data_IF_627226115431
#
_entry.id   IF_627226115431
#
_cell.length_a   1.000
_cell.length_b   1.000
_cell.length_c   1.000
_cell.angle_alpha   90.00
_cell.angle_beta   90.00
_cell.angle_gamma   90.00
#
_symmetry.space_group_name_H-M   'P 1'
#
loop_
_entity.id
_entity.type
_entity.pdbx_description
1 polymer ?
#
# COMPACT_ATOMS: atom_id res chain seq x y z
N UNK A 1 -12.19 -13.27 12.55
CA UNK A 1 -11.49 -12.75 11.47
C UNK A 1 -10.05 -11.94 11.88
N UNK A 2 -10.49 -10.19 12.09
CA UNK A 2 -8.79 -9.47 12.17
C UNK A 2 -8.73 -9.92 13.59
N UNK A 3 -9.03 -10.47 14.51
CA UNK A 3 -8.06 -11.37 15.57
C UNK A 3 -7.22 -12.50 15.66
N UNK A 4 -7.60 -13.57 13.95
CA UNK A 4 -7.21 -14.05 13.87
C UNK A 4 -6.65 -13.99 12.16
N UNK A 5 -5.82 -13.59 11.98
CA UNK A 5 -5.85 -13.02 10.49
C UNK A 5 -5.40 -13.91 9.17
N UNK A 6 -4.54 -14.98 9.71
CA UNK A 6 -4.06 -15.64 8.91
C UNK A 6 -4.39 -17.35 9.00
N UNK A 7 -5.55 -17.72 9.53
CA UNK A 7 -6.25 -19.08 10.06
C UNK A 7 -7.10 -19.07 9.08
N UNK A 8 -7.68 -20.33 9.24
CA UNK A 8 -9.00 -20.35 8.69
C UNK A 8 -10.52 -20.05 8.53
N UNK A 9 -11.17 -19.56 7.56
CA UNK A 9 -12.42 -18.65 8.48
C UNK A 9 -13.00 -19.95 9.78
N UNK A 10 -13.37 -20.81 10.05
CA UNK A 10 -13.90 -21.71 10.60
C UNK A 10 -13.14 -21.05 11.75
N UNK A 11 -11.41 -21.45 11.96
CA UNK A 11 -10.72 -21.24 13.30
C UNK A 11 -10.57 -19.90 13.47
N UNK A 12 -11.16 -18.71 12.97
CA UNK A 12 -10.85 -17.21 13.12
C UNK A 12 -12.11 -16.99 13.78
N UNK A 13 -13.64 -17.66 13.09
CA UNK A 13 -14.66 -17.79 14.00
C UNK A 13 -14.80 -18.09 15.22
N UNK A 14 -14.19 -19.38 15.60
CA UNK A 14 -14.11 -19.96 17.04
C UNK A 14 -15.24 -20.97 17.00
N UNK A 15 -16.31 -20.93 16.38
CA UNK A 15 -17.91 -21.45 16.33
C UNK A 15 -18.45 -21.62 14.95
N UNK A 16 -19.59 -22.89 15.41
CA UNK A 16 -20.41 -23.07 14.07
C UNK A 16 -21.33 -21.96 13.55
N UNK A 17 -21.72 -20.88 14.66
CA UNK A 17 -22.35 -20.38 13.93
C UNK A 17 -22.23 -18.91 13.49
N UNK A 18 -20.58 -18.34 13.83
CA UNK A 18 -20.13 -17.43 13.82
C UNK A 18 -19.07 -17.66 11.90
N UNK A 19 -18.72 -18.82 12.06
CA UNK A 19 -18.36 -19.32 10.41
C UNK A 19 -19.06 -19.58 9.56
N UNK A 20 -20.35 -20.13 9.73
CA UNK A 20 -22.34 -20.52 8.99
C UNK A 20 -22.23 -18.65 8.36
N UNK A 21 -22.40 -17.69 9.94
CA UNK A 21 -22.63 -16.36 9.21
C UNK A 21 -21.65 -15.74 8.43
N UNK A 22 -20.13 -15.93 8.75
CA UNK A 22 -19.34 -15.58 7.41
C UNK A 22 -19.15 -15.84 6.40
N UNK A 23 -19.66 -17.30 6.09
CA UNK A 23 -19.90 -17.80 4.40
C UNK A 23 -21.15 -17.14 3.82
N UNK A 24 -22.12 -17.03 4.85
CA UNK A 24 -23.59 -16.92 4.36
C UNK A 24 -23.64 -15.19 3.79
N UNK A 25 -22.72 -14.46 4.59
CA UNK A 25 -22.70 -12.98 4.54
C UNK A 25 -21.61 -12.93 3.23
N UNK A 26 -20.53 -13.29 2.84
CA UNK A 26 -20.23 -13.38 1.49
C UNK A 26 -20.48 -14.02 0.60
N UNK A 27 -21.82 -15.24 0.66
CA UNK A 27 -22.74 -15.37 -0.45
C UNK A 27 -23.71 -14.72 -0.64
N UNK A 28 -24.28 -13.79 0.06
CA UNK A 28 -25.23 -13.22 0.21
C UNK A 28 -25.49 -12.31 -0.84
N UNK A 29 -26.99 -12.17 -1.67
CA UNK A 29 -27.30 -12.01 -2.88
C UNK A 29 -27.18 -10.24 -2.38
N UNK A 30 -27.46 -9.57 -1.42
CA UNK A 30 -27.84 -8.57 -0.43
C UNK A 30 -27.01 -7.34 -0.35
N UNK A 31 -25.59 -8.10 -0.18
CA UNK A 31 -24.22 -7.04 0.07
C UNK A 31 -23.49 -7.07 -1.36
N UNK A 32 -22.92 -6.07 -1.51
CA UNK A 32 -22.07 -6.11 -2.60
C UNK A 32 -20.46 -5.35 -2.17
N UNK A 33 -19.53 -6.54 -2.55
CA UNK A 33 -18.17 -5.73 -2.09
C UNK A 33 -17.43 -4.65 -1.60
N UNK A 34 -18.95 -3.51 -2.58
CA UNK A 34 -18.42 -2.30 -2.50
C UNK A 34 -18.97 -0.99 -1.51
N UNK A 35 -19.81 -2.23 -0.90
CA UNK A 35 -20.64 -1.84 0.35
C UNK A 35 -19.42 -1.96 1.63
N UNK A 36 -18.66 -2.83 1.93
CA UNK A 36 -17.72 -3.20 2.18
C UNK A 36 -16.70 -2.18 2.46
N UNK A 37 -16.54 -1.79 0.84
CA UNK A 37 -15.37 -0.77 0.73
C UNK A 37 -15.45 0.53 1.11
N UNK A 38 -17.27 1.44 0.77
CA UNK A 38 -17.38 2.49 0.90
C UNK A 38 -17.92 2.55 2.58
N UNK A 39 -17.79 1.71 3.65
CA UNK A 39 -17.91 1.52 5.25
C UNK A 39 -16.54 2.21 5.58
N UNK A 40 -15.50 1.14 4.87
CA UNK A 40 -13.91 1.46 5.09
C UNK A 40 -13.51 2.98 4.54
N UNK A 41 -13.95 3.49 3.12
CA UNK A 41 -13.41 4.56 3.10
C UNK A 41 -14.05 5.85 3.65
N UNK A 42 -15.46 5.19 4.25
CA UNK A 42 -16.04 6.78 4.93
C UNK A 42 -15.62 6.52 6.36
N UNK A 43 -14.82 5.62 7.00
CA UNK A 43 -13.79 5.64 8.14
C UNK A 43 -12.29 6.30 7.58
N UNK A 44 -11.91 5.75 6.55
CA UNK A 44 -10.89 6.49 5.90
C UNK A 44 -10.73 8.22 5.65
N UNK A 45 -11.65 8.63 5.39
CA UNK A 45 -12.18 9.90 5.24
C UNK A 45 -12.16 10.71 6.39
N UNK A 46 -12.58 9.96 7.28
CA UNK A 46 -12.55 10.51 9.05
C UNK A 46 -11.44 11.02 9.50
N UNK A 47 -9.96 9.67 9.16
CA UNK A 47 -8.87 9.78 9.64
C UNK A 47 -8.11 10.55 9.06
N UNK A 48 -8.28 11.21 7.67
CA UNK A 48 -7.56 12.06 6.79
C UNK A 48 -7.88 13.78 6.87
N UNK A 49 -8.89 13.77 8.35
CA UNK A 49 -9.69 15.07 8.40
C UNK A 49 -8.43 16.06 9.04
N UNK A 50 -7.89 15.17 9.63
CA UNK A 50 -6.43 15.97 10.99
C UNK A 50 -5.28 16.30 9.66
N UNK A 51 -5.25 15.47 8.35
CA UNK A 51 -4.12 16.08 7.28
C UNK A 51 -4.23 16.61 6.37
N UNK A 52 -3.34 17.46 6.12
CA UNK A 52 -3.79 18.57 4.77
C UNK A 52 -3.16 18.31 3.46
N UNK A 53 -2.04 17.29 3.91
CA UNK A 53 -1.57 16.65 2.41
C UNK A 53 -1.38 15.26 2.73
N UNK A 54 -1.96 14.64 1.81
CA UNK A 54 -2.14 13.01 1.31
C UNK A 54 -1.20 12.19 0.52
N UNK A 55 -0.85 11.10 0.79
CA UNK A 55 -0.25 10.24 -0.31
C UNK A 55 -0.89 9.44 -0.75
N UNK A 56 -1.70 9.31 -1.97
CA UNK A 56 -2.80 8.51 -2.58
C UNK A 56 -1.65 7.22 -3.41
N UNK A 57 -1.05 6.17 -2.35
CA UNK A 57 -0.29 5.08 -3.30
C UNK A 57 -0.89 4.51 -3.78
N UNK A 58 -0.54 4.32 -5.09
CA UNK A 58 -1.48 3.35 -6.32
C UNK A 58 -0.31 2.51 -7.22
N UNK A 59 -1.34 1.16 -6.64
CA UNK A 59 -0.39 -0.20 -7.03
C UNK A 59 -1.23 -1.29 -7.68
N UNK A 60 -0.80 -2.76 -7.96
CA UNK A 60 -1.83 -3.71 -9.04
C UNK A 60 -1.21 -4.78 -8.01
N UNK A 61 -2.00 -5.64 -7.72
CA UNK A 61 -1.60 -7.18 -7.36
C UNK A 61 -2.57 -7.98 -7.91
N UNK A 62 -2.14 -9.21 -8.85
CA UNK A 62 -2.97 -10.48 -8.60
C UNK A 62 -3.40 -10.95 -7.32
N UNK A 63 -4.63 -11.71 -7.35
CA UNK A 63 -5.02 -12.56 -6.57
C UNK A 63 -4.89 -14.00 -7.15
N UNK A 64 -3.82 -14.87 -6.56
CA UNK A 64 -3.47 -16.16 -7.29
C UNK A 64 -4.30 -17.28 -6.82
N UNK A 65 -5.47 -17.66 -7.54
CA UNK A 65 -6.57 -18.61 -7.14
C UNK A 65 -5.90 -20.20 -8.55
N UNK A 66 -5.24 -20.37 -8.99
CA UNK A 66 -4.67 -21.39 -10.19
C UNK A 66 -4.75 -22.61 -9.56
N UNK A 67 -4.59 -22.63 -7.80
CA UNK A 67 -4.95 -24.09 -7.28
C UNK A 67 -6.37 -24.61 -7.17
N UNK A 68 -7.13 -23.57 -7.32
CA UNK A 68 -8.97 -23.67 -6.89
C UNK A 68 -9.14 -24.06 -7.95
N UNK A 69 -9.36 -25.35 -8.88
CA UNK A 69 -9.57 -25.40 -10.37
C UNK A 69 -11.48 -25.57 -9.94
N UNK A 70 -11.93 -25.56 -9.10
CA UNK A 70 -13.50 -25.54 -8.65
C UNK A 70 -13.75 -24.18 -8.60
N UNK A 71 -13.11 -23.13 -8.37
CA UNK A 71 -13.59 -21.74 -8.10
C UNK A 71 -13.78 -21.26 -9.11
N UNK A 72 -15.14 -20.73 -10.04
CA UNK A 72 -16.00 -20.42 -10.85
C UNK A 72 -15.60 -18.70 -11.37
N UNK A 73 -15.99 -18.03 -12.19
CA UNK A 73 -15.69 -16.84 -12.18
C UNK A 73 -14.20 -15.90 -11.96
N UNK A 74 -13.23 -16.82 -12.78
CA UNK A 74 -12.09 -16.36 -12.52
C UNK A 74 -11.53 -16.10 -13.71
N UNK A 75 -10.63 -15.08 -13.90
CA UNK A 75 -9.82 -14.65 -15.00
C UNK A 75 -8.28 -15.00 -15.46
N UNK A 76 -7.75 -14.95 -16.63
CA UNK A 76 -6.47 -15.47 -16.67
C UNK A 76 -5.63 -14.11 -16.16
N UNK A 77 -4.35 -14.53 -15.19
CA UNK A 77 -3.30 -13.61 -14.57
C UNK A 77 -2.43 -13.42 -16.30
N UNK A 78 -1.01 -13.74 -15.66
CA UNK A 78 -0.30 -13.23 -16.28
C UNK A 78 0.08 -14.19 -17.69
N UNK A 79 -0.67 -15.67 -17.50
CA UNK A 79 -0.48 -16.50 -18.58
C UNK A 79 -1.37 -17.50 -18.40
N UNK A 80 -1.84 -18.27 -19.91
CA UNK A 80 -2.92 -19.16 -19.94
C UNK A 80 -3.57 -20.00 -18.90
N UNK A 81 -2.50 -20.56 -17.72
CA UNK A 81 -2.17 -21.54 -16.90
C UNK A 81 -2.64 -20.89 -15.89
N UNK A 82 -2.58 -19.29 -15.61
CA UNK A 82 -2.65 -19.01 -13.79
C UNK A 82 -3.76 -18.25 -13.69
N UNK A 83 -4.83 -18.08 -13.06
CA UNK A 83 -6.07 -17.89 -13.13
C UNK A 83 -6.44 -16.89 -11.84
N UNK A 84 -7.16 -16.08 -11.60
CA UNK A 84 -7.37 -14.89 -10.74
C UNK A 84 -8.31 -14.22 -10.97
N UNK A 85 -7.81 -13.37 -9.53
CA UNK A 85 -8.54 -11.30 -9.83
C UNK A 85 -7.34 -10.55 -9.96
N UNK A 86 -7.57 -9.49 -10.64
CA UNK A 86 -6.58 -8.28 -10.87
C UNK A 86 -6.87 -7.15 -9.96
N UNK A 87 -5.96 -6.81 -9.11
CA UNK A 87 -6.50 -5.96 -7.94
C UNK A 87 -6.11 -4.69 -8.15
N UNK A 88 -6.36 -3.32 -8.10
CA UNK A 88 -5.59 -1.95 -8.29
C UNK A 88 -5.97 -1.50 -7.00
N UNK A 89 -5.43 -0.61 -6.23
CA UNK A 89 -5.56 -0.14 -4.91
C UNK A 89 -5.21 1.16 -4.91
N UNK A 90 -5.80 1.98 -4.00
CA UNK A 90 -5.01 3.35 -4.14
C UNK A 90 -5.37 3.14 -1.61
N UNK A 91 -4.46 2.98 -1.88
CA UNK A 91 -3.54 3.07 0.06
C UNK A 91 -3.31 4.93 0.09
N UNK A 92 -4.10 5.21 0.95
CA UNK A 92 -3.60 6.88 1.33
C UNK A 92 -2.95 6.78 2.49
N UNK A 93 -1.82 7.36 3.14
CA UNK A 93 -0.87 7.63 3.65
C UNK A 93 -0.96 9.05 4.56
N UNK A 94 -0.39 9.22 5.74
CA UNK A 94 0.22 10.47 5.91
C UNK A 94 1.47 10.87 5.42
N UNK A 95 2.16 12.56 5.14
CA UNK A 95 3.49 12.72 4.82
C UNK A 95 4.51 11.99 5.51
N UNK A 96 4.46 11.03 7.36
CA UNK A 96 5.04 10.82 7.53
C UNK A 96 5.32 9.08 7.26
N UNK A 97 4.44 8.62 6.17
CA UNK A 97 3.95 6.86 5.97
C UNK A 97 3.60 6.32 6.56
N UNK A 98 2.51 6.97 7.53
CA UNK A 98 1.38 6.16 8.44
C UNK A 98 0.49 5.64 7.50
N UNK A 99 -0.26 4.70 7.19
CA UNK A 99 -0.63 4.03 6.31
C UNK A 99 -2.44 4.12 6.77
N UNK A 100 -3.20 5.38 6.57
CA UNK A 100 -4.69 5.97 6.56
C UNK A 100 -5.68 5.23 6.31
N UNK A 101 -5.86 4.15 5.64
CA UNK A 101 -6.61 3.43 4.64
C UNK A 101 -6.88 3.24 3.22
N UNK A 102 -7.55 1.98 2.60
CA UNK A 102 -7.69 1.85 1.22
C UNK A 102 -8.63 2.99 0.67
N UNK A 103 -8.87 3.82 0.10
CA UNK A 103 -9.72 4.84 0.04
C UNK A 103 -10.44 4.62 -1.45
N UNK A 104 -9.31 3.83 -2.51
CA UNK A 104 -10.47 3.00 -3.60
C UNK A 104 -9.97 1.59 -3.78
N UNK A 105 -10.41 0.83 -4.42
CA UNK A 105 -9.69 -0.61 -5.36
C UNK A 105 -10.71 -0.88 -5.83
N UNK A 106 -10.32 -1.14 -7.30
CA UNK A 106 -10.77 -1.84 -8.81
C UNK A 106 -10.44 -3.11 -9.01
N UNK A 107 -11.33 -3.99 -8.82
CA UNK A 107 -11.21 -5.61 -8.84
C UNK A 107 -11.78 -5.90 -10.44
N UNK A 108 -11.35 -6.48 -11.03
CA UNK A 108 -11.75 -7.28 -12.36
C UNK A 108 -10.64 -8.95 -12.76
N UNK A 109 -11.72 -9.40 -13.52
CA UNK A 109 -11.07 -10.69 -14.09
C UNK A 109 -10.37 -10.63 -15.81
N UNK A 110 -9.79 -11.26 -16.34
CA UNK A 110 -9.28 -10.77 -17.74
C UNK A 110 -9.58 -12.57 -18.30
N UNK A 111 -10.44 -12.50 -19.44
CA UNK A 111 -10.91 -12.68 -20.47
C UNK A 111 -10.38 -13.65 -21.24
N UNK A 112 -10.46 -15.05 -21.29
CA UNK A 112 -9.69 -15.79 -21.88
C UNK A 112 -9.13 -15.47 -23.85
N UNK A 113 -10.33 -14.35 -24.02
CA UNK A 113 -9.98 -14.21 -25.51
C UNK A 113 -9.45 -13.03 -26.17
N UNK A 114 -9.08 -12.13 -25.03
CA UNK A 114 -8.70 -11.02 -24.93
C UNK A 114 -7.13 -11.34 -24.13
N UNK A 115 -6.29 -12.75 -24.78
CA UNK A 115 -5.39 -12.69 -24.50
C UNK A 115 -3.97 -12.62 -25.33
N UNK A 116 -3.35 -12.01 -24.85
CA UNK A 116 -1.96 -11.35 -26.24
C UNK A 116 -2.85 -10.06 -26.74
N UNK A 117 -3.73 -9.20 -25.93
CA UNK A 117 -4.23 -7.99 -26.89
C UNK A 117 -3.60 -6.98 -26.49
N UNK A 118 -2.62 -6.97 -25.39
CA UNK A 118 -1.61 -6.23 -24.77
C UNK A 118 -1.01 -5.91 -25.84
N UNK A 119 -0.10 -6.79 -27.35
CA UNK A 119 0.16 -6.47 -28.20
C UNK A 119 -0.13 -5.45 -29.10
N UNK A 120 -1.40 -5.59 -28.78
CA UNK A 120 -2.08 -4.28 -30.07
C UNK A 120 -2.08 -2.77 -29.06
N UNK A 121 -1.92 -3.06 -28.24
CA UNK A 121 -1.94 -1.50 -27.27
C UNK A 121 -1.49 -0.35 -28.03
N UNK A 122 -0.19 -0.05 -28.48
CA UNK A 122 -0.39 0.91 -29.92
C UNK A 122 -1.41 1.82 -30.50
N UNK A 123 -2.30 0.45 -30.95
CA UNK A 123 -3.59 0.65 -31.55
C UNK A 123 -4.48 0.67 -31.12
N UNK A 124 -4.50 1.14 -29.72
CA UNK A 124 -5.85 1.32 -28.44
C UNK A 124 -5.87 2.56 -27.96
N UNK A 125 -6.85 3.27 -27.74
CA UNK A 125 -6.58 4.53 -26.93
C UNK A 125 -6.48 4.08 -25.21
N UNK A 126 -6.97 4.93 -24.44
CA UNK A 126 -5.85 4.34 -22.90
C UNK A 126 -7.13 3.75 -22.25
N UNK A 127 -8.68 4.48 -22.87
CA UNK A 127 -9.46 3.90 -22.13
C UNK A 127 -10.32 2.34 -22.18
N UNK A 128 -9.43 1.84 -23.59
CA UNK A 128 -9.94 0.31 -23.73
C UNK A 128 -8.36 -0.76 -23.21
N UNK A 129 -7.94 -0.16 -22.25
CA UNK A 129 -7.01 -0.95 -21.84
C UNK A 129 -6.67 -1.13 -19.88
N UNK A 130 -5.97 -1.79 -19.86
CA UNK A 130 -6.39 -1.90 -18.17
C UNK A 130 -5.31 -0.63 -17.57
N UNK A 131 -4.61 -0.05 -18.74
CA UNK A 131 -3.97 1.31 -18.08
C UNK A 131 -5.08 2.69 -17.61
N UNK A 132 -6.19 1.86 -18.05
CA UNK A 132 -7.06 3.10 -17.28
C UNK A 132 -7.21 3.23 -15.82
N UNK A 133 -7.55 2.16 -15.38
CA UNK A 133 -7.05 2.25 -14.00
C UNK A 133 -6.77 2.91 -13.19
N UNK A 134 -5.47 3.65 -13.60
CA UNK A 134 -4.73 4.66 -12.93
C UNK A 134 -5.38 5.79 -13.05
N UNK A 135 -5.89 5.93 -14.24
CA UNK A 135 -6.98 7.26 -13.91
C UNK A 135 -8.06 7.30 -13.80
N UNK A 136 -8.58 6.31 -13.61
CA UNK A 136 -9.55 6.08 -13.30
C UNK A 136 -9.82 5.99 -11.45
N UNK A 137 -8.76 5.86 -10.60
CA UNK A 137 -8.49 5.67 -9.70
C UNK A 137 -8.17 6.90 -9.22
N UNK A 138 -7.53 7.88 -9.94
CA UNK A 138 -7.15 9.42 -9.61
C UNK A 138 -8.65 9.89 -9.59
N UNK A 139 -9.28 9.93 -10.69
CA UNK A 139 -10.48 10.40 -10.84
C UNK A 139 -11.44 9.99 -9.52
N UNK A 140 -11.79 9.15 -9.11
CA UNK A 140 -12.36 8.09 -8.02
C UNK A 140 -11.89 8.97 -6.48
N UNK A 141 -10.82 8.74 -6.50
CA UNK A 141 -10.47 10.00 -5.36
C UNK A 141 -10.69 11.43 -5.36
N UNK A 142 -10.61 11.76 -6.68
CA UNK A 142 -10.57 13.64 -6.64
C UNK A 142 -12.44 13.87 -6.11
N UNK A 143 -13.43 12.35 -6.57
CA UNK A 143 -14.98 13.08 -6.26
C UNK A 143 -14.98 12.63 -4.16
N UNK A 144 -13.92 12.05 -4.07
CA UNK A 144 -13.94 11.26 -2.84
C UNK A 144 -13.53 12.81 -1.71
N UNK A 145 -12.65 12.81 -1.55
CA UNK A 145 -11.06 13.59 -1.02
C UNK A 145 -11.91 14.95 -0.89
N UNK A 146 -11.93 15.83 0.18
CA UNK A 146 -12.52 17.45 0.14
C UNK A 146 -11.39 18.45 -0.14
N UNK A 147 -12.14 19.18 -1.34
CA UNK A 147 -11.00 20.00 -1.67
C UNK A 147 -10.13 21.06 -1.03
N UNK A 148 -9.82 20.83 -0.01
CA UNK A 148 -9.28 21.65 0.60
C UNK A 148 -7.89 20.95 0.78
N UNK A 149 -8.22 19.68 0.77
CA UNK A 149 -7.08 18.58 0.89
C UNK A 149 -6.00 18.61 -0.46
N UNK A 150 -4.52 18.05 -0.03
CA UNK A 150 -3.85 18.27 -0.87
C UNK A 150 -3.82 16.89 -1.63
N UNK A 151 -3.32 15.87 -2.39
CA UNK A 151 -3.41 14.91 -2.51
C UNK A 151 -2.16 14.50 -3.72
N UNK A 152 -1.42 13.66 -3.11
CA UNK A 152 -0.10 13.48 -4.16
C UNK A 152 -0.39 12.02 -4.60
N UNK A 153 -0.68 11.71 -5.81
CA UNK A 153 -0.70 10.43 -6.27
C UNK A 153 0.92 9.73 -6.51
N UNK A 154 0.94 8.68 -5.61
CA UNK A 154 2.23 8.39 -6.11
C UNK A 154 2.36 6.77 -6.25
N UNK A 155 3.13 6.39 -7.81
CA UNK A 155 3.02 5.11 -8.42
C UNK A 155 4.33 4.87 -9.02
N UNK A 156 4.53 3.35 -9.18
CA UNK A 156 6.03 3.21 -9.59
C UNK A 156 5.93 3.23 -11.83
N UNK A 157 6.79 2.78 -11.87
CA UNK A 157 7.14 3.16 -13.54
C UNK A 157 6.06 2.15 -14.63
N UNK A 158 4.71 1.28 -14.16
CA UNK A 158 3.94 1.55 -14.97
C UNK A 158 2.73 2.71 -14.64
N UNK A 159 2.85 3.31 -14.01
CA UNK A 159 1.98 4.30 -14.65
C UNK A 159 2.84 5.92 -14.91
N UNK A 160 4.29 5.40 -15.66
CA UNK A 160 4.20 6.08 -16.83
C UNK A 160 4.02 6.46 -18.23
N UNK A 161 2.65 7.04 -17.75
CA UNK A 161 1.73 7.17 -18.88
C UNK A 161 1.64 8.15 -19.12
N UNK A 162 1.51 9.22 -20.25
CA UNK A 162 1.72 10.04 -21.36
C UNK A 162 -0.28 10.75 -20.42
N UNK A 163 -1.23 9.65 -20.95
CA UNK A 163 -2.78 10.06 -20.72
C UNK A 163 -2.22 10.46 -18.99
N UNK A 164 -1.83 9.61 -17.90
CA UNK A 164 -1.55 10.22 -16.75
C UNK A 164 -1.04 11.52 -16.75
N UNK A 165 -0.60 11.86 -17.26
CA UNK A 165 0.03 13.48 -17.18
C UNK A 165 -0.85 14.42 -17.50
N UNK A 166 -1.21 14.06 -18.55
CA UNK A 166 -2.27 15.14 -19.55
C UNK A 166 -3.97 15.23 -18.92
N UNK A 167 -3.72 14.10 -18.36
CA UNK A 167 -5.11 14.10 -17.31
C UNK A 167 -5.44 15.63 -16.63
N UNK A 168 -6.37 16.33 -16.91
CA UNK A 168 -7.16 17.31 -16.33
C UNK A 168 -7.24 17.14 -14.92
N UNK A 169 -6.56 18.10 -13.77
CA UNK A 169 -6.92 18.02 -12.63
C UNK A 169 -7.17 19.17 -11.84
N UNK A 170 -7.77 18.82 -10.71
CA UNK A 170 -7.89 20.08 -9.32
C UNK A 170 -6.42 20.36 -9.16
N UNK A 171 -6.38 21.88 -9.04
CA UNK A 171 -4.24 22.13 -8.17
C UNK A 171 -4.24 22.00 -7.09
N UNK A 172 -4.73 21.41 -6.49
CA UNK A 172 -4.94 20.17 -5.34
C UNK A 172 -4.36 18.69 -5.54
N UNK A 173 -4.33 18.55 -6.63
CA UNK A 173 -4.23 17.38 -7.16
C UNK A 173 -2.68 16.85 -7.97
N UNK A 174 -1.52 16.50 -7.13
CA UNK A 174 -0.45 16.05 -8.01
C UNK A 174 0.18 14.84 -8.12
N UNK A 175 1.00 14.47 -9.13
CA UNK A 175 1.49 13.01 -9.91
C UNK A 175 2.93 13.56 -8.81
N UNK A 176 3.55 12.00 -8.40
CA UNK A 176 4.67 11.25 -8.08
C UNK A 176 5.04 9.88 -8.69
N UNK A 177 5.48 10.16 -10.13
CA UNK A 177 5.45 8.95 -10.87
C UNK A 177 6.98 8.61 -10.94
N UNK A 178 7.63 7.35 -10.58
CA UNK A 178 8.28 6.97 -11.23
C UNK A 178 8.50 6.74 -13.17
N UNK A 179 9.60 7.72 -13.21
CA UNK A 179 9.91 7.36 -14.54
C UNK A 179 10.58 6.17 -15.23
N UNK A 180 10.57 5.84 -16.54
CA UNK A 180 11.09 4.76 -17.36
C UNK A 180 11.33 5.04 -18.48
N UNK A 181 10.42 5.85 -19.26
CA UNK A 181 10.55 5.80 -20.46
C UNK A 181 11.39 7.23 -21.14
N UNK A 182 12.86 6.67 -22.01
CA UNK A 182 13.15 7.90 -22.56
C UNK A 182 12.54 8.95 -23.47
N UNK A 183 11.58 9.84 -22.57
CA UNK A 183 10.75 10.84 -23.73
C UNK A 183 11.55 11.91 -24.05
N UNK A 184 10.51 12.48 -24.97
CA UNK A 184 11.09 13.51 -26.03
C UNK A 184 10.62 14.31 -25.27
N UNK A 185 11.35 15.51 -24.62
CA UNK A 185 10.84 16.53 -24.05
C UNK A 185 11.82 18.12 -25.01
N UNK A 186 11.41 19.07 -25.03
CA UNK A 186 11.28 20.47 -25.20
C UNK A 186 12.77 21.12 -24.27
N UNK A 187 14.07 20.71 -25.45
CA UNK A 187 15.26 20.66 -24.51
C UNK A 187 16.24 20.29 -25.72
N UNK A 188 17.75 21.46 -25.54
CA UNK A 188 18.58 20.98 -26.23
C UNK A 188 19.34 19.62 -26.41
N UNK A 189 19.16 18.45 -25.31
CA UNK A 189 19.39 17.57 -25.41
C UNK A 189 18.21 16.37 -25.80
N UNK A 190 16.87 16.80 -26.46
CA UNK A 190 15.94 16.21 -26.92
C UNK A 190 15.17 15.10 -26.23
N UNK A 191 15.93 14.82 -25.54
CA UNK A 191 15.26 13.24 -24.82
C UNK A 191 15.58 13.74 -22.86
N UNK A 192 14.38 12.57 -22.48
CA UNK A 192 14.67 13.03 -21.04
C UNK A 192 15.43 13.02 -20.17
N UNK A 193 16.27 11.40 -20.31
CA UNK A 193 17.12 11.44 -19.36
C UNK A 193 18.39 11.74 -19.69
N UNK A 194 18.51 12.29 -20.97
CA UNK A 194 20.23 13.12 -21.15
C UNK A 194 20.14 14.23 -20.65
N UNK A 195 18.74 15.02 -21.10
CA UNK A 195 18.36 16.45 -20.34
C UNK A 195 18.78 16.43 -19.04
N UNK A 196 17.98 15.63 -18.35
CA UNK A 196 18.41 15.94 -16.92
C UNK A 196 19.84 15.66 -15.58
N UNK A 197 20.44 14.55 -17.16
CA UNK A 197 21.39 13.91 -16.76
C UNK A 197 23.17 15.39 -16.60
N UNK A 198 22.39 16.33 -17.97
CA UNK A 198 22.77 17.58 -18.05
C UNK A 198 22.83 18.58 -17.04
N UNK A 199 21.78 18.70 -16.42
CA UNK A 199 21.65 19.09 -15.39
C UNK A 199 22.58 19.44 -14.05
N UNK A 200 22.94 19.96 -13.66
CA UNK A 200 23.38 20.21 -12.64
C UNK A 200 23.28 19.60 -11.22
N UNK A 201 24.24 18.88 -10.55
CA UNK A 201 24.05 18.04 -9.32
C UNK A 201 23.47 19.82 -8.62
N UNK A 202 22.30 19.38 -8.09
CA UNK A 202 21.69 20.62 -6.78
C UNK A 202 22.18 20.58 -4.99
N UNK A 203 22.33 19.01 -4.63
CA UNK A 203 22.73 18.24 -3.72
C UNK A 203 22.52 17.15 -3.48
N UNK A 204 23.07 16.43 -2.33
CA UNK A 204 23.03 14.80 -1.99
C UNK A 204 21.50 14.68 -0.67
N UNK A 205 21.20 13.41 -0.89
CA UNK A 205 20.25 13.25 -0.16
C UNK A 205 20.62 11.58 0.50
N UNK A 206 20.75 11.14 1.80
CA UNK A 206 20.68 10.01 2.69
C UNK A 206 19.84 9.40 2.20
N UNK A 207 19.43 8.23 1.95
CA UNK A 207 18.42 7.15 2.20
C UNK A 207 18.90 6.19 2.65
N UNK A 208 18.11 5.59 3.87
CA UNK A 208 18.38 4.17 4.12
C UNK A 208 17.60 3.32 3.36
N UNK A 209 19.21 2.16 3.23
CA UNK A 209 18.39 1.04 2.17
C UNK A 209 18.63 -0.44 3.63
N UNK A 210 16.80 -0.43 3.39
CA UNK A 210 16.72 -1.63 4.47
C UNK A 210 17.62 -3.32 3.69
N UNK A 211 17.55 -4.12 4.47
CA UNK A 211 18.00 -5.21 4.60
C UNK A 211 17.01 -5.82 4.10
N UNK A 212 17.70 -6.66 3.03
CA UNK A 212 16.61 -7.76 2.54
C UNK A 212 17.23 -9.49 1.93
N UNK A 213 16.60 -10.53 1.76
CA UNK A 213 17.57 -11.71 1.38
C UNK A 213 18.89 -11.13 0.62
N UNK A 214 18.79 -10.19 -0.87
CA UNK A 214 19.82 -9.86 -1.98
C UNK A 214 20.38 -8.25 -1.12
N UNK A 215 20.47 -7.87 -0.20
CA UNK A 215 20.81 -6.70 0.36
C UNK A 215 20.83 -6.67 1.29
N UNK A 216 22.43 -5.97 1.94
CA UNK A 216 22.45 -5.95 3.53
C UNK A 216 21.96 -4.41 3.70
N UNK A 217 21.60 -3.95 4.94
CA UNK A 217 21.39 -2.70 5.75
C UNK A 217 22.52 -1.78 4.93
N UNK A 218 22.27 -1.02 4.43
CA UNK A 218 23.25 0.90 4.54
C UNK A 218 22.84 1.91 4.24
N UNK A 219 23.50 3.08 4.23
CA UNK A 219 23.12 4.44 3.98
C UNK A 219 23.62 4.76 2.42
N UNK A 220 22.72 4.91 1.71
CA UNK A 220 23.00 5.25 0.50
C UNK A 220 22.80 6.53 0.01
N UNK A 221 24.11 7.18 -0.88
CA UNK A 221 24.24 8.59 -0.60
C UNK A 221 23.35 8.98 -2.32
N UNK A 222 22.72 9.91 -2.31
CA UNK A 222 22.03 10.13 -3.98
C UNK A 222 22.51 11.41 -4.09
N UNK A 223 22.68 11.59 -5.47
CA UNK A 223 22.72 13.20 -5.66
C UNK A 223 21.79 13.59 -6.11
N UNK A 224 21.10 14.72 -6.30
CA UNK A 224 19.72 15.08 -6.42
C UNK A 224 19.95 15.95 -7.93
N UNK A 225 19.27 15.96 -9.03
CA UNK A 225 19.17 17.22 -9.92
C UNK A 225 17.58 16.92 -10.11
N UNK A 226 17.18 18.08 -10.31
CA UNK A 226 16.01 18.26 -10.62
C UNK A 226 16.10 19.43 -11.81
N UNK A 227 14.83 19.21 -12.72
CA UNK A 227 14.49 20.41 -13.88
C UNK A 227 13.30 20.28 -14.15
N UNK A 228 12.28 21.63 -14.45
CA UNK A 228 11.16 21.86 -15.37
C UNK A 228 11.65 21.77 -16.95
N UNK A 229 10.91 20.26 -17.17
CA UNK A 229 10.80 19.74 -18.36
C UNK A 229 9.63 19.43 -19.07
N UNK A 230 9.24 20.35 -20.61
CA UNK A 230 7.66 19.91 -20.88
C UNK A 230 7.94 18.51 -21.78
N UNK A 231 7.31 17.58 -21.77
CA UNK A 231 7.10 16.28 -22.03
C UNK A 231 6.25 16.31 -23.04
N UNK A 232 7.03 15.99 -24.02
CA UNK A 232 6.20 16.12 -25.56
C UNK A 232 5.10 14.77 -25.68
N UNK A 233 4.30 15.14 -26.31
CA UNK A 233 3.23 14.02 -26.48
C UNK A 233 4.12 13.16 -27.14
N UNK A 234 3.59 11.94 -27.34
CA UNK A 234 4.53 10.54 -28.11
C UNK A 234 4.21 10.37 -29.62
N UNK A 235 4.46 9.81 -29.67
CA UNK A 235 4.84 9.80 -31.67
C UNK A 235 3.72 8.75 -32.22
N UNK A 236 3.57 7.90 -31.51
CA UNK A 236 2.34 6.84 -31.93
C UNK A 236 1.29 6.89 -30.88
N UNK A 237 1.17 8.38 -30.09
CA UNK A 237 -0.41 8.64 -29.56
C UNK A 237 -1.31 8.62 -30.14
N UNK A 238 -2.59 7.85 -30.71
CA UNK A 238 -3.47 8.24 -31.42
C UNK A 238 -4.05 9.40 -31.76
N UNK A 239 -4.77 10.41 -30.11
CA UNK A 239 -4.82 11.58 -30.73
C UNK A 239 -3.56 12.50 -30.34
N UNK A 240 -2.68 12.34 -30.96
CA UNK A 240 -1.15 13.26 -31.48
C UNK A 240 -2.04 14.96 -31.18
N UNK A 241 -2.44 15.36 -32.54
CA UNK A 241 -2.72 15.90 -32.78
C UNK A 241 -3.51 17.61 -31.96
N UNK A 242 -3.84 16.49 -31.10
CA UNK A 242 -5.07 17.47 -30.40
C UNK A 242 -4.67 17.33 -28.44
N UNK A 243 -3.52 17.14 -28.67
CA UNK A 243 -2.80 16.87 -27.45
C UNK A 243 -1.64 17.90 -27.02
N UNK A 244 -1.25 18.73 -26.28
CA UNK A 244 -0.43 19.35 -26.11
C UNK A 244 0.86 18.45 -25.44
N UNK A 245 2.22 19.27 -24.89
CA UNK A 245 2.76 18.86 -24.05
C UNK A 245 2.93 18.89 -22.85
N UNK A 246 2.99 18.34 -22.06
CA UNK A 246 3.18 18.42 -20.90
C UNK A 246 4.06 18.78 -19.98
N UNK A 247 4.24 19.87 -19.18
CA UNK A 247 5.16 20.95 -18.20
C UNK A 247 4.87 19.81 -16.81
N UNK A 248 6.24 19.27 -16.58
CA UNK A 248 6.92 18.57 -15.23
C UNK A 248 7.91 18.75 -14.39
N UNK A 249 8.18 18.80 -13.40
CA UNK A 249 9.51 18.57 -12.72
C UNK A 249 10.04 16.92 -12.86
N UNK A 250 11.11 17.08 -13.17
CA UNK A 250 11.86 16.00 -13.19
C UNK A 250 13.00 16.10 -12.15
N UNK A 251 12.80 15.25 -11.55
CA UNK A 251 14.10 15.10 -10.23
C UNK A 251 15.19 13.06 -10.54
N UNK A 252 15.89 13.78 -10.64
CA UNK A 252 17.24 12.31 -10.81
C UNK A 252 17.79 12.13 -9.33
N UNK A 253 17.21 11.51 -8.87
CA UNK A 253 18.11 10.82 -7.43
C UNK A 253 19.36 9.61 -7.43
N UNK A 254 20.08 9.88 -7.95
CA UNK A 254 21.16 8.53 -8.02
C UNK A 254 22.28 8.31 -7.24
N UNK A 255 22.32 7.15 -7.05
CA UNK A 255 23.79 6.59 -6.29
C UNK A 255 25.01 6.54 -7.34
N UNK A 256 25.81 7.87 -7.46
CA UNK A 256 27.17 7.68 -8.21
C UNK A 256 28.11 6.90 -7.95
N UNK A 257 28.19 6.13 -6.89
CA UNK A 257 29.12 5.57 -6.14
C UNK A 257 28.75 4.44 -5.72
N UNK A 258 28.12 3.52 -5.89
CA UNK A 258 26.94 2.41 -4.77
C UNK A 258 28.62 1.69 -4.70
N UNK A 259 28.30 0.51 -3.57
CA UNK A 259 29.52 -0.57 -3.19
C UNK A 259 29.56 -1.55 -4.47
N UNK A 260 31.03 -1.71 -4.10
CA UNK A 260 31.00 -3.07 -5.23
C UNK A 260 30.08 -3.73 -5.18
N UNK A 261 29.58 -4.29 -6.05
CA UNK A 261 28.57 -5.69 -6.46
C UNK A 261 26.91 -5.36 -6.06
N UNK A 262 27.20 -3.95 -5.92
CA UNK A 262 25.34 -3.52 -5.56
C UNK A 262 25.02 -2.41 -6.59
N UNK A 263 23.72 -2.67 -7.19
CA UNK A 263 23.02 -2.16 -8.38
C UNK A 263 22.67 -0.68 -7.64
N UNK A 264 23.31 0.80 -8.45
CA UNK A 264 23.24 1.96 -7.65
C UNK A 264 21.58 1.58 -7.69
N UNK A 265 20.86 2.61 -7.17
CA UNK A 265 19.68 3.59 -6.79
C UNK A 265 19.54 4.57 -7.75
N UNK A 266 19.04 4.60 -9.09
CA UNK A 266 18.42 5.11 -9.63
C UNK A 266 17.07 5.60 -9.81
N UNK A 267 16.25 6.91 -8.95
CA UNK A 267 15.34 7.12 -9.35
C UNK A 267 14.90 8.58 -10.23
N UNK A 268 14.58 8.12 -11.05
CA UNK A 268 13.66 8.97 -12.13
C UNK A 268 12.27 9.32 -11.41
N UNK A 269 11.92 10.66 -11.33
CA UNK A 269 10.98 10.90 -10.60
C UNK A 269 9.55 12.11 -11.56
N UNK A 270 8.96 11.67 -12.02
CA UNK A 270 8.04 13.04 -12.57
C UNK A 270 7.32 13.45 -11.66
N UNK A 271 7.30 14.61 -11.59
CA UNK A 271 5.96 15.24 -10.78
C UNK A 271 5.50 16.75 -11.43
N UNK A 272 3.63 16.50 -10.82
CA UNK A 272 3.41 18.12 -11.23
C UNK A 272 3.33 18.70 -10.05
N UNK A 273 3.90 18.70 -8.61
CA UNK A 273 4.35 19.59 -7.76
C UNK A 273 5.85 20.28 -8.24
N UNK A 274 5.51 21.74 -7.36
CA UNK A 274 6.53 22.67 -7.70
C UNK A 274 7.83 22.46 -6.99
N UNK A 275 8.91 22.15 -7.88
CA UNK A 275 9.84 22.24 -7.33
C UNK A 275 11.10 23.53 -7.61
N UNK A 276 11.04 24.23 -6.14
CA UNK A 276 12.20 25.01 -6.42
C UNK A 276 13.17 25.14 -5.77
N UNK A 277 13.82 23.97 -4.90
CA UNK A 277 14.52 23.86 -3.55
C UNK A 277 14.99 22.47 -3.67
N UNK A 278 16.15 22.19 -2.99
CA UNK A 278 16.88 20.95 -2.94
C UNK A 278 15.75 20.40 -1.58
N UNK A 279 15.12 21.25 -1.38
CA UNK A 279 13.92 20.68 0.15
C UNK A 279 13.00 19.85 -0.78
N UNK A 280 12.58 20.65 -1.33
CA UNK A 280 10.93 20.05 -2.64
C UNK A 280 11.70 18.97 -3.05
N UNK A 281 12.45 18.68 -3.56
CA UNK A 281 13.06 17.48 -4.07
C UNK A 281 13.37 16.58 -3.28
N UNK A 282 13.82 16.28 -2.05
CA UNK A 282 14.45 15.32 -1.04
C UNK A 282 13.13 15.04 -0.79
N UNK A 283 12.00 16.45 -0.11
CA UNK A 283 10.28 15.79 -0.03
C UNK A 283 9.84 14.67 -0.85
N UNK A 284 9.68 15.13 -2.43
CA UNK A 284 9.96 14.47 -3.09
C UNK A 284 10.24 13.23 -3.06
N UNK A 285 11.63 12.43 -2.93
CA UNK A 285 12.18 11.17 -2.89
C UNK A 285 11.59 10.97 -1.83
N UNK A 286 11.81 11.37 -0.57
CA UNK A 286 11.46 10.57 0.81
C UNK A 286 9.81 10.37 0.70
N UNK A 287 9.18 10.95 -0.04
CA UNK A 287 7.25 10.22 -0.08
C UNK A 287 7.38 9.27 -1.59
N UNK A 288 8.30 9.28 -2.28
CA UNK A 288 8.47 7.94 -2.98
C UNK A 288 8.74 6.27 -2.53
N UNK A 289 9.58 7.20 -1.27
CA UNK A 289 10.24 5.90 0.17
C UNK A 289 9.02 5.28 0.24
N UNK A 290 7.97 5.88 0.57
CA UNK A 290 6.77 5.56 0.88
C UNK A 290 5.72 4.53 0.03
N UNK A 291 5.63 4.24 -1.54
CA UNK A 291 5.51 3.61 -1.97
C UNK A 291 4.98 2.22 -2.08
N UNK A 292 6.75 1.92 -1.18
CA UNK A 292 6.52 0.49 -0.67
C UNK A 292 5.62 -0.38 0.21
N UNK A 293 4.72 0.70 1.24
CA UNK A 293 3.71 0.60 1.92
C UNK A 293 2.60 -0.36 1.11
N UNK A 294 2.01 0.18 0.13
CA UNK A 294 1.09 -1.04 -0.98
C UNK A 294 1.69 -2.13 -0.75
N UNK A 295 3.14 -2.27 -1.35
CA UNK A 295 3.43 -3.56 -1.17
C UNK A 295 3.30 -4.27 -0.03
N UNK A 296 4.00 -3.60 0.94
CA UNK A 296 3.50 -4.38 2.45
C UNK A 296 1.62 -4.70 2.56
N UNK A 297 0.78 -3.72 2.45
CA UNK A 297 0.08 -4.16 2.55
C UNK A 297 -0.31 -5.31 1.45
N UNK A 298 0.14 -5.53 0.00
CA UNK A 298 -0.60 -6.83 -0.53
C UNK A 298 0.56 -7.77 0.06
N UNK A 299 1.25 -7.67 0.84
CA UNK A 299 1.98 -8.65 1.66
C UNK A 299 1.10 -9.19 2.69
N UNK A 300 0.43 -8.61 3.00
CA UNK A 300 -0.33 -8.23 4.41
C UNK A 300 -1.56 -9.38 3.84
N UNK A 301 -2.30 -8.73 3.09
CA UNK A 301 -3.13 -9.51 2.38
C UNK A 301 -3.09 -11.28 1.48
N UNK A 302 -2.18 -10.80 1.15
CA UNK A 302 -2.26 -12.69 0.87
C UNK A 302 -1.37 -13.38 1.92
N UNK A 303 -0.07 -13.53 2.43
CA UNK A 303 0.65 -13.75 2.92
C UNK A 303 0.15 -13.80 4.28
N UNK A 304 -0.44 -12.76 5.04
CA UNK A 304 -1.03 -12.57 6.51
C UNK A 304 -2.30 -13.00 6.25
N UNK A 305 -3.18 -12.47 5.87
CA UNK A 305 -5.02 -12.92 5.78
C UNK A 305 -5.17 -14.32 4.75
N UNK A 306 -4.17 -14.51 4.08
CA UNK A 306 -4.33 -15.99 3.67
C UNK A 306 -5.04 -15.76 2.59
N UNK A 307 -5.57 -14.79 1.77
CA UNK A 307 -6.46 -14.49 0.79
C UNK A 307 -6.80 -15.88 -0.68
N UNK A 308 -5.44 -16.08 -0.60
CA UNK A 308 -5.20 -16.88 -1.92
C UNK A 308 -5.56 -18.62 -1.33
N UNK A 309 -5.48 -18.60 -0.19
CA UNK A 309 -5.97 -19.63 0.31
C UNK A 309 -7.15 -20.20 0.59
N UNK A 310 -7.99 -19.06 0.53
CA UNK A 310 -9.34 -19.33 0.72
C UNK A 310 -9.81 -20.24 -0.23
N UNK A 311 -10.98 -21.35 -0.08
CA UNK A 311 -11.74 -22.11 -1.16
C UNK A 311 -13.63 -21.73 -1.11
N UNK A 312 -13.44 -20.40 -1.55
CA UNK A 312 -14.63 -20.31 -2.25
C UNK A 312 -15.01 -20.54 -3.57
N UNK A 313 -16.15 -20.89 -3.71
CA UNK A 313 -16.83 -21.69 -4.79
C UNK A 313 -16.81 -20.53 -6.04
N UNK A 314 -16.96 -19.24 -5.79
CA UNK A 314 -17.21 -18.31 -7.00
C UNK A 314 -16.09 -16.62 -6.26
N UNK A 315 -15.92 -16.41 -7.47
CA UNK A 315 -15.01 -14.94 -7.97
C UNK A 315 -15.57 -14.08 -7.08
N UNK A 316 -16.98 -13.99 -7.36
CA UNK A 316 -17.83 -12.69 -6.20
C UNK A 316 -17.64 -13.02 -4.72
N UNK A 317 -17.65 -14.58 -4.35
CA UNK A 317 -17.48 -15.03 -3.16
C UNK A 317 -16.01 -14.23 -2.43
N UNK A 318 -14.90 -14.83 -3.58
CA UNK A 318 -13.58 -13.92 -3.41
C UNK A 318 -13.51 -12.58 -3.52
N UNK A 319 -14.08 -11.98 -4.06
CA UNK A 319 -14.37 -10.55 -4.00
C UNK A 319 -15.17 -9.98 -2.31
N UNK A 320 -16.13 -10.76 -2.31
CA UNK A 320 -16.62 -10.10 -0.89
C UNK A 320 -15.48 -10.73 0.41
N UNK A 321 -14.41 -11.65 0.48
CA UNK A 321 -13.75 -12.06 1.39
C UNK A 321 -12.60 -10.46 1.06
N UNK A 322 -11.98 -10.26 0.13
CA UNK A 322 -10.92 -9.50 -0.66
C UNK A 322 -11.25 -8.54 0.08
N UNK A 323 -12.73 -7.86 0.00
CA UNK A 323 -13.33 -6.58 0.77
C UNK A 323 -13.22 -6.27 2.40
N UNK A 324 -13.45 -7.52 2.60
CA UNK A 324 -13.49 -7.51 4.07
C UNK A 324 -11.77 -7.75 4.55
N UNK A 325 -10.98 -8.36 4.15
CA UNK A 325 -9.57 -9.48 4.52
C UNK A 325 -8.75 -7.75 4.09
N UNK A 326 -9.43 -6.91 3.09
CA UNK A 326 -8.67 -5.55 2.93
C UNK A 326 -8.61 -4.64 3.79
N UNK A 327 -9.72 -4.45 4.44
CA UNK A 327 -9.85 -3.85 5.52
C UNK A 327 -8.78 -4.39 7.72
N UNK A 328 -8.75 -5.79 7.49
CA UNK A 328 -8.18 -6.38 8.52
C UNK A 328 -6.45 -6.31 8.13
N UNK A 329 -6.07 -6.57 6.76
CA UNK A 329 -4.80 -5.82 6.09
C UNK A 329 -3.95 -4.58 6.25
N UNK A 330 -5.43 -3.84 5.99
CA UNK A 330 -4.88 -2.39 6.31
C UNK A 330 -4.61 -2.30 7.96
N UNK A 331 -5.36 -2.70 8.98
CA UNK A 331 -5.81 -2.37 10.67
C UNK A 331 -4.03 -2.93 11.05
N UNK A 332 -3.52 -4.19 10.64
CA UNK A 332 -2.25 -4.92 10.71
C UNK A 332 -1.34 -3.62 10.11
N UNK A 333 -1.16 -3.51 8.77
CA UNK A 333 -0.04 -2.17 8.29
C UNK A 333 -0.28 -0.83 9.50
N UNK A 334 -1.07 -0.89 9.64
CA UNK A 334 -1.91 0.93 10.07
C UNK A 334 -0.41 0.83 11.71
N UNK A 335 -1.40 -0.55 12.28
CA UNK A 335 -0.55 -0.45 13.93
C UNK A 335 0.78 -0.63 14.11
N UNK A 336 1.21 -1.09 12.60
CA UNK A 336 2.91 -1.38 12.76
C UNK A 336 3.65 0.25 12.56
N UNK A 337 3.18 0.52 11.85
CA UNK A 337 3.68 2.21 11.09
C UNK A 337 3.25 2.79 12.63
N UNK A 338 1.85 2.80 12.63
CA UNK A 338 1.60 4.36 13.79
C UNK A 338 2.24 3.80 15.16
N UNK A 339 2.74 2.59 15.66
CA UNK A 339 3.52 2.47 16.55
C UNK A 339 5.04 2.94 16.69
N UNK A 340 5.39 3.15 14.97
CA UNK A 340 6.97 3.43 14.59
C UNK A 340 7.02 5.21 14.67
N UNK A 341 5.18 5.77 14.00
CA UNK A 341 5.63 7.14 13.59
C UNK A 341 5.19 8.40 15.19
N UNK A 342 4.59 7.19 16.12
CA UNK A 342 3.64 8.00 17.15
C UNK A 342 4.09 7.25 18.42
N UNK A 343 5.19 7.08 18.42
CA UNK A 343 5.66 5.90 19.35
C UNK A 343 5.17 6.08 21.10
N UNK A 344 4.82 7.47 21.12
CA UNK A 344 4.23 7.74 22.63
C UNK A 344 3.07 7.48 22.55
N UNK A 345 2.26 7.33 21.37
CA UNK A 345 0.70 7.27 21.67
C UNK A 345 0.47 5.88 22.78
N UNK A 346 -0.60 6.46 24.02
CA UNK A 346 -1.07 5.30 24.81
C UNK A 346 -1.32 3.96 24.20
N UNK A 347 -1.08 2.88 24.13
CA UNK A 347 -1.14 2.17 23.54
C UNK A 347 -3.36 1.97 23.54
N UNK A 348 -4.03 2.36 24.61
CA UNK A 348 -5.51 2.30 25.28
C UNK A 348 -6.17 3.16 24.51
N UNK A 349 -5.51 3.48 23.14
CA UNK A 349 -6.27 4.43 21.44
C UNK A 349 -6.71 2.77 21.13
N UNK A 350 -5.92 2.11 20.87
CA UNK A 350 -5.87 0.58 19.82
C UNK A 350 -6.14 -0.32 20.22
N UNK A 351 -5.80 -0.78 21.62
CA UNK A 351 -5.51 -2.00 22.63
C UNK A 351 -6.94 -1.83 23.52
N UNK A 352 -8.08 -2.24 23.72
CA UNK A 352 -8.98 -2.89 25.32
C UNK A 352 -8.08 -2.85 26.25
N UNK A 353 -8.90 -2.56 27.15
CA UNK A 353 -8.07 -2.52 28.46
C UNK A 353 -7.81 -4.03 29.00
N UNK A 354 -7.93 -5.29 28.92
CA UNK A 354 -7.85 -6.40 29.63
C UNK A 354 -6.65 -6.72 27.88
N UNK A 355 -6.89 -6.45 27.11
CA UNK A 355 -5.65 -6.97 25.67
C UNK A 355 -4.64 -6.11 26.50
N UNK A 356 -4.39 -5.04 26.44
CA UNK A 356 -2.90 -4.50 27.07
C UNK A 356 -2.38 -4.70 28.57
N UNK A 357 -3.49 -4.95 29.34
CA UNK A 357 -3.16 -5.28 30.33
C UNK A 357 -2.65 -7.13 30.89
N UNK A 358 -3.53 -7.58 30.23
CA UNK A 358 -2.98 -9.08 29.98
C UNK A 358 -1.61 -9.51 29.11
N UNK A 359 -1.33 -8.42 28.24
CA UNK A 359 -0.38 -8.20 27.25
C UNK A 359 0.70 -8.15 28.64
N UNK A 360 0.69 -6.98 29.50
CA UNK A 360 2.00 -6.52 30.28
C UNK A 360 2.38 -7.58 31.65
N UNK A 361 1.11 -8.11 31.75
CA UNK A 361 1.22 -9.56 33.04
C UNK A 361 1.60 -10.11 32.09
N UNK A 362 1.84 -11.02 30.77
CA UNK A 362 2.24 -12.20 30.87
C UNK A 362 3.63 -11.68 29.79
N UNK A 363 4.10 -10.69 29.46
CA UNK A 363 5.71 -10.39 29.29
C UNK A 363 6.34 -9.97 30.60
N UNK A 364 5.72 -9.28 31.36
CA UNK A 364 6.33 -9.06 32.50
C UNK A 364 6.16 -10.35 33.72
N UNK A 365 5.50 -11.49 33.88
CA UNK A 365 5.06 -12.59 34.57
C UNK A 365 4.89 -11.61 35.90
N UNK A 366 4.29 -10.67 35.85
CA UNK A 366 3.70 -9.77 37.31
C UNK A 366 2.54 -10.05 36.92
N UNK A 367 1.76 -10.77 37.86
CA UNK A 367 0.55 -10.87 37.89
C UNK A 367 -0.01 -9.35 38.69
N UNK A 368 0.13 -8.55 38.94
CA UNK A 368 -0.15 -6.70 39.01
C UNK A 368 -0.21 -6.38 37.36
N UNK A 369 -1.35 -5.81 36.43
CA UNK A 369 -0.84 -4.97 35.74
C UNK A 369 -0.77 -3.63 35.96
N UNK A 370 0.27 -2.91 35.04
CA UNK A 370 0.35 -1.31 34.74
C UNK A 370 -0.63 -1.01 35.56
N UNK A 371 -0.60 0.24 36.47
CA UNK A 371 -1.54 1.22 36.53
C UNK A 371 -2.37 2.41 35.27
N UNK A 372 -1.03 2.72 34.36
CA UNK A 372 -1.64 3.44 33.20
C UNK A 372 -0.94 2.55 31.92
N UNK A 373 -1.50 2.63 30.89
CA UNK A 373 -1.10 1.86 29.77
C UNK A 373 0.03 2.15 29.21
N UNK A 374 1.08 1.21 28.71
CA UNK A 374 2.13 1.92 28.15
C UNK A 374 2.17 2.46 26.96
N UNK A 375 3.51 2.77 26.37
CA UNK A 375 3.01 3.06 25.02
C UNK A 375 3.07 2.59 23.69
N UNK A 376 2.24 2.77 22.88
CA UNK A 376 1.93 2.04 21.84
C UNK A 376 3.18 1.59 21.01
N UNK A 377 4.32 2.02 21.18
CA UNK A 377 5.21 1.28 20.79
C UNK A 377 6.12 0.10 21.68
N UNK A 378 5.93 0.27 23.42
CA UNK A 378 5.88 -0.89 23.70
C UNK A 378 5.14 -1.81 23.46
N UNK A 379 3.52 -1.67 23.61
CA UNK A 379 2.60 -2.31 23.55
C UNK A 379 2.90 -3.06 22.33
N UNK A 380 3.32 -2.45 21.37
CA UNK A 380 3.50 -3.43 19.54
C UNK A 380 4.96 -4.49 19.47
N UNK A 381 5.46 -4.03 20.55
CA UNK A 381 6.83 -4.67 20.50
C UNK A 381 6.91 -5.84 21.43
N UNK A 382 6.05 -5.78 22.54
CA UNK A 382 5.30 -6.78 23.37
C UNK A 382 4.74 -8.53 22.49
N UNK A 383 3.70 -7.20 21.48
CA UNK A 383 2.99 -7.99 20.69
C UNK A 383 4.37 -8.69 20.15
N UNK A 384 4.75 -8.23 18.99
CA UNK A 384 6.12 -8.64 18.12
C UNK A 384 6.10 -9.92 19.02
N UNK A 385 7.23 -9.62 20.81
CA UNK A 385 7.67 -10.88 21.15
C UNK A 385 7.37 -12.19 21.10
N UNK A 386 5.40 -11.96 21.73
CA UNK A 386 4.30 -12.99 21.75
C UNK A 386 4.66 -13.71 20.31
N UNK A 387 4.81 -13.21 18.94
CA UNK A 387 4.81 -13.23 17.64
C UNK A 387 6.39 -14.05 17.37
N UNK A 388 7.02 -14.14 17.99
CA UNK A 388 8.77 -14.52 17.78
C UNK A 388 9.94 -13.48 17.41
N UNK A 389 9.09 -12.38 17.75
CA UNK A 389 10.82 -11.10 17.94
C UNK A 389 11.87 -11.18 19.09
N UNK A 390 12.79 -11.38 18.87
CA UNK A 390 13.57 -11.46 20.10
C UNK A 390 13.82 -10.27 20.72
N UNK A 391 13.91 -9.00 19.64
CA UNK A 391 13.86 -7.71 20.40
C UNK A 391 15.23 -7.13 20.85
N UNK A 392 16.49 -7.86 20.38
CA UNK A 392 17.81 -7.81 20.42
C UNK A 392 18.45 -6.32 19.99
N UNK A 393 19.61 -5.96 20.48
CA UNK A 393 19.82 -4.45 20.21
C UNK A 393 19.97 -3.90 19.21
N UNK A 394 20.22 -4.97 18.36
CA UNK A 394 20.30 -4.71 17.07
C UNK A 394 19.16 -5.05 15.58
N UNK A 395 18.48 -5.70 16.50
CA UNK A 395 17.14 -6.32 15.95
C UNK A 395 16.01 -5.18 15.03
N UNK A 396 16.20 -4.14 15.34
CA UNK A 396 16.02 -2.91 15.12
C UNK A 396 14.38 -2.73 15.21
N UNK A 397 13.26 -2.57 14.17
CA UNK A 397 11.66 -2.61 14.50
C UNK A 397 10.79 -3.92 13.95
N UNK A 398 10.17 -4.33 14.58
CA UNK A 398 9.51 -5.83 14.40
C UNK A 398 8.93 -5.80 13.03
N UNK A 399 9.08 -6.79 12.49
CA UNK A 399 8.26 -7.13 11.34
C UNK A 399 6.50 -7.21 11.22
N UNK A 400 6.07 -6.87 10.47
CA UNK A 400 4.47 -7.26 9.98
C UNK A 400 4.30 -8.90 10.50
N UNK A 401 4.72 -9.49 10.68
CA UNK A 401 4.77 -10.92 10.56
C UNK A 401 5.24 -11.27 11.86
N UNK A 402 5.80 -10.97 12.65
CA UNK A 402 5.82 -10.91 13.60
C UNK A 402 4.70 -10.31 14.64
N UNK A 403 4.28 -9.49 14.11
CA UNK A 403 2.91 -8.48 14.89
C UNK A 403 2.06 -9.05 14.59
N UNK A 404 1.70 -9.59 13.70
CA UNK A 404 0.32 -10.53 13.32
C UNK A 404 0.07 -11.66 14.06
N UNK A 405 1.66 -12.22 14.53
CA UNK A 405 1.59 -13.73 15.06
C UNK A 405 1.40 -13.22 16.21
N UNK A 406 1.61 -12.74 17.24
CA UNK A 406 1.93 -11.68 18.50
C UNK A 406 0.16 -11.66 18.93
N UNK A 407 -0.11 -10.59 17.84
CA UNK A 407 -1.57 -10.21 17.46
C UNK A 407 -2.33 -11.27 17.87
N UNK A 408 -2.50 -12.55 17.11
CA UNK A 408 -3.30 -13.87 17.35
C UNK A 408 -2.72 -14.35 19.04
N UNK A 409 -1.81 -14.63 19.57
CA UNK A 409 -1.70 -15.08 20.48
C UNK A 409 -2.04 -14.28 21.70
N UNK A 410 -1.77 -12.86 21.54
CA UNK A 410 -2.88 -11.79 22.57
C UNK A 410 -3.97 -12.37 22.58
N UNK A 411 -5.11 -12.26 22.11
CA UNK A 411 -6.38 -12.33 21.87
C UNK A 411 -6.64 -13.86 22.83
N UNK A 412 -6.15 -14.96 22.58
CA UNK A 412 -6.49 -16.18 23.50
C UNK A 412 -6.22 -15.73 24.52
N UNK A 413 -4.83 -15.21 24.93
CA UNK A 413 -4.77 -14.48 25.98
C UNK A 413 -5.00 -13.36 26.93
N UNK A 414 -5.74 -12.52 26.19
CA UNK A 414 -7.01 -11.35 26.55
C UNK A 414 -8.28 -12.38 26.67
N UNK A 415 -8.84 -13.37 25.78
CA UNK A 415 -9.81 -13.94 26.26
C UNK A 415 -10.00 -14.69 27.58
N UNK A 416 -8.93 -15.10 27.78
CA UNK A 416 -8.32 -16.30 29.11
C UNK A 416 -8.64 -15.31 30.54
N UNK A 417 -8.22 -14.00 29.99
CA UNK A 417 -7.72 -12.62 31.15
C UNK A 417 -9.20 -12.21 31.64
N UNK A 418 -10.27 -12.30 30.73
CA UNK A 418 -11.56 -12.01 30.95
C UNK A 418 -12.08 -13.11 32.09
N UNK A 419 -11.95 -14.19 31.55
CA UNK A 419 -12.99 -14.91 32.22
C UNK A 419 -11.74 -15.22 33.43
N UNK A 420 -10.94 -15.02 34.01
CA UNK A 420 -10.39 -15.41 35.39
C UNK A 420 -10.50 -13.73 36.56
N UNK A 421 -10.72 -12.45 35.69
CA UNK A 421 -11.25 -11.19 36.24
C UNK A 421 -12.46 -11.71 36.79
N UNK A 422 -13.34 -11.90 35.83
CA UNK A 422 -14.57 -12.37 36.22
C UNK A 422 -15.04 -12.89 37.11
N UNK A 423 -14.13 -13.69 37.44
CA UNK A 423 -13.92 -14.89 38.87
C UNK A 423 -13.66 -14.26 40.25
N UNK A 424 -13.01 -13.54 39.83
CA UNK A 424 -12.14 -12.94 41.02
C UNK A 424 -13.16 -11.43 41.61
N UNK A 425 -13.69 -10.85 40.59
CA UNK A 425 -14.78 -10.20 41.25
C UNK A 425 -16.25 -10.26 42.01
N UNK A 426 -16.78 -11.67 41.73
CA UNK A 426 -17.46 -12.67 42.75
C UNK A 426 -16.49 -12.54 43.82
#
# INVERSE_FOLDING_TARGET
>A
LASQPGESVPQACGDIAATTAAYDFWKSPYFQPDDIRQAHQTSTIKRIESHQILLAIQDTTNIDLTHHPQTTGLGYLDCATSFGLKVHSSLVASIDGVPLGIIHQHVWTRELENLGISKKRHQRETAEKESQRWLDTEQAIHQLIPPEKIVVTVADSEADIFDLFNQERAQNFHLLIRGTHNRKVDHNAKYLHEAINATPARGELKVEVNRSPQQHWRIAHLTIRFATLDIAVPSNHIRRKQLNPVKLQVILAREENPPEGVSPISWLLLTSLEIKSLEDAARCVRWYTYRWLIERYHYALKSGCGIEKLQLETGRRIHMALATYSIVAWRLLWLTYEARMHPQTPCDTVLETHEWQSLCVTISQNPHPPQTPPSLNEAVRMIAKLGGFLGRTRDGEPGLKTIWRGLKRLHDIAATWKLLKNHCAT
#
